data_IF_320381362547
#
_entry.id   IF_320381362547
#
_cell.length_a   1.000
_cell.length_b   1.000
_cell.length_c   1.000
_cell.angle_alpha   90.00
_cell.angle_beta   90.00
_cell.angle_gamma   90.00
#
_symmetry.space_group_name_H-M   'P 1'
#
loop_
_entity.id
_entity.type
_entity.pdbx_description
1 polymer ?
#
# COMPACT_ATOMS: atom_id res chain seq x y z
N UNK A 1 -26.44 11.98 12.44
CA UNK A 1 -24.63 11.76 11.27
C UNK A 1 -26.14 11.48 10.18
N UNK A 2 -26.50 11.88 9.11
CA UNK A 2 -27.28 11.56 8.03
C UNK A 2 -25.89 11.06 7.13
N UNK A 3 -25.99 9.54 6.38
CA UNK A 3 -25.39 8.65 5.86
C UNK A 3 -24.60 9.24 4.37
N UNK A 4 -23.86 9.57 4.24
CA UNK A 4 -23.78 10.30 3.12
C UNK A 4 -23.97 9.72 1.62
N UNK A 5 -24.05 9.69 0.48
CA UNK A 5 -24.27 8.91 -0.34
C UNK A 5 -23.61 8.10 -1.11
N UNK A 6 -22.52 8.56 -1.03
CA UNK A 6 -20.83 7.75 -1.31
C UNK A 6 -20.80 6.17 -0.33
N UNK A 7 -21.45 6.15 0.86
CA UNK A 7 -21.08 5.45 1.82
C UNK A 7 -21.96 4.03 1.43
N UNK A 8 -21.14 2.79 1.37
CA UNK A 8 -22.09 1.47 0.67
C UNK A 8 -23.25 1.15 1.86
N UNK A 9 -24.08 1.02 1.67
CA UNK A 9 -24.74 0.29 2.56
C UNK A 9 -24.38 -0.88 3.57
N UNK A 10 -24.93 -1.11 5.23
CA UNK A 10 -24.84 -1.66 5.63
C UNK A 10 -22.97 -1.79 6.41
N UNK A 11 -22.30 -0.73 5.79
CA UNK A 11 -20.78 -0.34 7.02
C UNK A 11 -21.20 -0.09 7.91
N UNK A 12 -20.47 -0.23 9.13
CA UNK A 12 -20.82 0.63 10.34
C UNK A 12 -19.71 2.10 10.30
N UNK A 13 -20.59 2.86 10.30
CA UNK A 13 -19.58 4.21 9.93
C UNK A 13 -18.90 4.73 11.48
N UNK A 14 -19.53 4.12 12.54
CA UNK A 14 -18.83 4.50 14.22
C UNK A 14 -17.75 3.99 14.32
N UNK A 15 -17.18 3.21 13.95
CA UNK A 15 -15.63 2.48 13.85
C UNK A 15 -14.87 2.70 12.74
N UNK A 16 -14.01 3.30 13.43
CA UNK A 16 -12.86 3.64 12.13
C UNK A 16 -11.99 2.74 11.27
N UNK A 17 -11.62 2.68 10.19
CA UNK A 17 -10.80 2.37 9.20
C UNK A 17 -9.49 2.97 8.93
N UNK A 18 -8.68 1.75 8.92
CA UNK A 18 -7.24 2.37 8.37
C UNK A 18 -7.30 2.50 6.98
N UNK A 19 -8.11 2.32 6.12
CA UNK A 19 -8.18 2.59 4.42
C UNK A 19 -8.70 4.71 4.68
N UNK A 20 -9.69 4.59 5.18
CA UNK A 20 -10.25 5.72 5.65
C UNK A 20 -9.72 7.12 6.29
N UNK A 21 -8.73 6.37 7.69
CA UNK A 21 -7.33 7.33 8.31
C UNK A 21 -6.86 7.75 7.30
N UNK A 22 -6.01 6.81 6.63
CA UNK A 22 -5.27 7.31 5.29
C UNK A 22 -5.40 8.09 4.13
N UNK A 23 -6.77 8.07 4.01
CA UNK A 23 -7.60 8.89 2.72
C UNK A 23 -7.54 10.11 3.62
N UNK A 24 -7.58 10.08 4.64
CA UNK A 24 -7.83 11.56 5.35
C UNK A 24 -6.80 12.03 5.52
N UNK A 25 -5.31 11.68 6.06
CA UNK A 25 -3.87 11.64 6.21
C UNK A 25 -3.42 12.01 4.50
N UNK A 26 -4.30 11.86 3.32
CA UNK A 26 -4.04 12.27 2.11
C UNK A 26 -4.85 13.84 1.70
N UNK A 27 -5.53 14.50 2.18
CA UNK A 27 -6.72 15.10 2.45
C UNK A 27 -7.86 14.82 1.50
N UNK A 28 -8.39 13.89 1.55
CA UNK A 28 -9.56 12.55 0.59
C UNK A 28 -10.82 13.17 1.91
N UNK A 29 -11.81 12.66 1.06
CA UNK A 29 -13.00 13.01 1.80
C UNK A 29 -13.82 11.74 2.21
N UNK A 30 -13.48 10.70 1.55
CA UNK A 30 -14.57 9.00 2.04
C UNK A 30 -13.96 8.79 3.14
N UNK A 31 -14.06 9.65 4.21
CA UNK A 31 -13.70 9.61 5.42
C UNK A 31 -14.88 9.85 6.87
N UNK A 32 -15.14 9.45 7.45
CA UNK A 32 -16.58 9.45 8.65
C UNK A 32 -15.61 10.68 9.50
N UNK A 33 -16.44 11.53 10.75
CA UNK A 33 -15.96 11.98 11.70
C UNK A 33 -14.91 11.05 12.28
N UNK A 34 -14.99 9.90 13.01
CA UNK A 34 -14.43 8.57 14.13
C UNK A 34 -13.13 8.59 12.97
N UNK A 35 -13.38 8.59 12.06
CA UNK A 35 -11.71 7.84 11.40
C UNK A 35 -10.64 9.66 11.48
N UNK A 36 -11.41 10.76 11.03
CA UNK A 36 -11.20 11.93 11.49
C UNK A 36 -10.57 12.15 12.78
N UNK A 37 -10.90 11.63 14.05
CA UNK A 37 -10.41 11.52 15.38
C UNK A 37 -9.58 10.55 15.45
N UNK A 38 -9.62 9.07 15.15
CA UNK A 38 -8.39 8.43 15.33
C UNK A 38 -7.05 9.22 14.36
N UNK A 39 -7.70 9.44 13.47
CA UNK A 39 -6.27 10.18 12.65
C UNK A 39 -5.35 11.29 13.37
N UNK A 40 -6.56 12.53 13.78
CA UNK A 40 -6.02 13.69 14.63
C UNK A 40 -5.31 12.78 16.01
N UNK A 41 -5.38 11.89 16.45
CA UNK A 41 -5.30 11.76 17.77
C UNK A 41 -3.98 10.98 17.48
N UNK A 42 -3.63 10.11 16.26
CA UNK A 42 -2.06 9.50 16.11
C UNK A 42 -1.64 10.65 15.67
N UNK A 43 -2.09 11.79 15.17
CA UNK A 43 -0.98 12.96 14.73
C UNK A 43 -0.36 13.89 15.88
N UNK A 44 -1.30 13.71 17.12
CA UNK A 44 -0.64 14.20 18.53
C UNK A 44 0.31 13.29 19.40
N UNK A 45 1.27 12.25 18.29
CA UNK A 45 2.31 11.40 18.96
C UNK A 45 3.41 11.61 17.40
N UNK A 46 2.80 11.61 16.33
CA UNK A 46 3.31 11.88 15.26
C UNK A 46 2.77 12.73 13.97
N UNK A 47 3.37 14.22 14.26
CA UNK A 47 2.68 15.09 13.77
C UNK A 47 2.34 15.11 12.32
N UNK A 48 3.84 14.34 11.80
CA UNK A 48 4.31 14.16 10.14
C UNK A 48 3.70 13.37 9.44
N UNK A 49 2.41 12.13 10.09
CA UNK A 49 1.79 11.10 9.56
C UNK A 49 1.35 11.64 8.02
N UNK A 50 0.90 12.85 7.72
CA UNK A 50 0.42 12.93 6.27
C UNK A 50 1.46 13.07 5.61
N UNK A 51 2.56 13.88 5.90
CA UNK A 51 4.00 13.70 5.24
C UNK A 51 4.15 12.09 4.90
N UNK A 52 4.60 11.61 5.54
CA UNK A 52 4.69 9.50 5.82
C UNK A 52 4.27 9.14 4.51
N UNK A 53 2.48 9.28 4.48
CA UNK A 53 1.31 8.62 3.42
C UNK A 53 2.15 9.68 2.46
N UNK A 54 2.38 10.29 1.98
CA UNK A 54 2.49 11.43 0.40
C UNK A 54 3.57 10.57 0.30
N UNK A 55 4.81 10.33 0.81
CA UNK A 55 6.33 9.53 0.27
C UNK A 55 5.52 8.25 0.26
N UNK A 56 5.03 7.55 0.90
CA UNK A 56 4.47 6.24 0.34
C UNK A 56 4.06 6.21 -0.52
N UNK A 57 3.05 6.62 -1.10
CA UNK A 57 2.37 7.20 -2.41
C UNK A 57 3.64 7.11 -3.36
N UNK A 58 4.36 8.61 -3.42
CA UNK A 58 5.30 8.82 -4.64
C UNK A 58 6.65 7.44 -4.29
N UNK A 59 6.67 7.22 -3.31
CA UNK A 59 7.29 5.40 -3.80
C UNK A 59 6.62 4.50 -5.11
N UNK A 60 4.89 4.31 -3.99
CA UNK A 60 4.25 3.47 -5.05
C UNK A 60 4.67 3.87 -6.50
N UNK A 61 4.37 5.36 -6.91
CA UNK A 61 4.47 5.48 -8.31
C UNK A 61 5.78 5.40 -8.76
N UNK A 62 6.51 5.81 -8.13
CA UNK A 62 8.01 5.52 -9.17
C UNK A 62 8.29 4.16 -9.21
N UNK A 63 7.61 3.13 -8.17
CA UNK A 63 7.91 1.58 -8.01
C UNK A 63 7.19 1.13 -9.60
N UNK A 64 5.62 1.36 -9.87
CA UNK A 64 4.45 0.95 -10.61
C UNK A 64 4.98 1.60 -12.19
N UNK A 65 6.01 2.55 -12.48
CA UNK A 65 6.56 2.97 -13.94
C UNK A 65 7.72 2.45 -13.69
N UNK A 66 8.60 1.81 -12.74
CA UNK A 66 9.82 1.01 -13.02
C UNK A 66 9.48 -0.04 -13.71
N UNK A 67 7.90 -1.21 -12.86
CA UNK A 67 7.83 -2.35 -13.34
C UNK A 67 7.22 -2.27 -14.90
N UNK A 68 6.38 -0.75 -14.54
CA UNK A 68 5.90 -0.88 -16.16
C UNK A 68 7.04 -0.81 -17.28
N UNK A 69 8.69 0.10 -17.18
CA UNK A 69 10.07 0.26 -17.91
C UNK A 69 10.32 -1.12 -18.02
N UNK A 70 10.36 -2.10 -17.16
CA UNK A 70 10.67 -3.64 -17.04
C UNK A 70 9.53 -4.20 -17.70
N UNK A 71 8.81 -4.16 -19.22
CA UNK A 71 7.95 -4.39 -19.72
C UNK A 71 6.84 -5.59 -18.71
N UNK A 72 6.43 -5.13 -17.54
CA UNK A 72 5.26 -6.07 -16.74
C UNK A 72 4.27 -5.08 -17.11
N UNK A 73 3.13 -5.93 -17.58
CA UNK A 73 1.53 -5.55 -17.97
C UNK A 73 0.81 -6.02 -17.01
N UNK A 74 0.87 -6.55 -15.74
CA UNK A 74 -0.06 -7.37 -14.69
C UNK A 74 -0.01 -6.85 -13.41
N UNK A 75 -0.86 -6.57 -12.61
CA UNK A 75 -0.66 -6.11 -11.15
C UNK A 75 -2.06 -6.75 -10.86
N UNK A 76 -0.83 -6.68 -9.38
CA UNK A 76 -2.13 -7.28 -8.07
C UNK A 76 -1.69 -6.43 -6.92
N UNK A 77 -2.98 -5.50 -6.62
CA UNK A 77 -2.40 -4.83 -5.85
C UNK A 77 -3.45 -5.16 -4.19
N UNK A 78 -2.47 -5.52 -3.55
CA UNK A 78 -3.26 -6.04 -2.02
C UNK A 78 -3.01 -4.53 -0.95
N UNK A 79 -4.36 -4.57 -0.65
CA UNK A 79 -4.33 -3.34 0.44
C UNK A 79 -4.42 -2.11 -0.64
N UNK A 80 -5.09 -1.97 -1.29
CA UNK A 80 -5.55 -0.85 -2.66
C UNK A 80 -6.00 0.28 -1.56
N UNK A 81 -6.57 0.25 -0.49
CA UNK A 81 -7.43 1.32 0.12
C UNK A 81 -8.38 2.25 -0.79
N UNK A 82 -8.49 3.33 -0.16
CA UNK A 82 -10.03 4.05 -1.48
C UNK A 82 -8.98 4.57 -2.14
N UNK A 83 -9.57 4.61 -3.58
CA UNK A 83 -9.12 5.58 -4.77
C UNK A 83 -8.44 7.11 -4.56
N UNK A 84 -7.57 7.35 -4.72
CA UNK A 84 -6.78 8.63 -4.93
C UNK A 84 -6.29 8.87 -6.42
N UNK A 85 -5.67 9.87 -6.32
CA UNK A 85 -4.73 10.82 -7.38
C UNK A 85 -3.81 9.79 -7.51
N UNK A 86 -3.75 8.95 -8.92
CA UNK A 86 -2.20 8.66 -9.22
C UNK A 86 -2.55 7.28 -8.93
N UNK A 87 -3.92 6.55 -9.31
CA UNK A 87 -4.10 5.32 -9.01
C UNK A 87 -2.80 4.24 -9.90
N UNK A 88 -2.70 2.96 -9.20
CA UNK A 88 -1.79 2.06 -10.12
C UNK A 88 -2.37 1.94 -11.40
N UNK A 89 -3.69 1.53 -12.21
CA UNK A 89 -3.73 1.34 -12.96
C UNK A 89 -3.61 2.76 -14.11
N UNK A 90 -4.03 3.92 -13.72
CA UNK A 90 -3.55 5.20 -14.43
C UNK A 90 -2.22 5.45 -14.68
N UNK A 91 -1.55 4.69 -13.82
CA UNK A 91 0.35 5.03 -14.11
C UNK A 91 0.79 3.49 -15.26
N UNK A 92 -0.14 2.50 -15.11
CA UNK A 92 0.56 1.44 -15.62
C UNK A 92 0.03 1.23 -16.89
N UNK A 93 -1.29 1.76 -17.22
CA UNK A 93 -2.05 1.92 -18.32
C UNK A 93 -1.10 3.09 -19.51
N UNK A 94 -1.03 4.34 -18.79
CA UNK A 94 -0.30 5.02 -19.32
C UNK A 94 0.68 4.79 -19.95
N UNK A 95 1.53 3.68 -19.45
CA UNK A 95 2.68 3.15 -19.87
C UNK A 95 2.24 2.32 -21.33
N UNK A 96 1.52 1.38 -20.70
CA UNK A 96 0.73 0.20 -21.59
C UNK A 96 -0.77 0.34 -21.66
N UNK A 97 -1.26 1.16 -22.64
CA UNK A 97 -2.95 0.84 -22.67
C UNK A 97 -3.58 -0.55 -22.47
N UNK A 98 -2.60 -1.21 -22.37
CA UNK A 98 -2.92 -3.10 -22.05
C UNK A 98 -2.99 -3.47 -20.68
N UNK A 99 -2.13 -2.88 -19.74
CA UNK A 99 -1.88 -3.04 -18.85
C UNK A 99 -3.52 -3.48 -17.48
N UNK A 100 -3.28 -4.88 -17.36
CA UNK A 100 -4.33 -5.22 -16.49
C UNK A 100 -4.10 -5.32 -14.81
N UNK A 101 -4.73 -4.68 -14.07
CA UNK A 101 -4.80 -4.15 -12.42
C UNK A 101 -5.89 -5.37 -11.80
N UNK A 102 -5.58 -5.68 -10.83
CA UNK A 102 -6.82 -6.08 -10.05
C UNK A 102 -6.09 -5.66 -8.04
N UNK A 103 -6.62 -4.73 -8.29
CA UNK A 103 -7.00 -4.91 -6.59
C UNK A 103 -7.77 -5.41 -5.62
N UNK A 104 -7.51 -5.14 -4.16
CA UNK A 104 -8.08 -6.42 -3.13
C UNK A 104 -7.56 -5.60 -2.11
N UNK A 105 -9.00 -5.65 -1.65
CA UNK A 105 -9.22 -4.67 -0.32
C UNK A 105 -10.09 -5.54 0.78
N UNK A 106 -9.89 -5.68 2.05
CA UNK A 106 -11.04 -6.29 2.46
C UNK A 106 -11.82 -5.22 3.11
N UNK A 107 -11.91 -3.91 3.49
CA UNK A 107 -12.25 -2.71 3.38
C UNK A 107 -13.70 -2.72 2.61
N UNK A 108 -14.84 -2.38 2.60
CA UNK A 108 -16.02 -2.39 2.17
C UNK A 108 -16.41 -1.22 1.54
N UNK A 109 -15.75 0.17 2.34
CA UNK A 109 -15.63 1.46 1.94
C UNK A 109 -14.55 1.16 0.55
N UNK A 110 -13.20 1.09 0.65
CA UNK A 110 -12.22 0.74 -0.25
C UNK A 110 -13.07 -0.38 -1.30
N UNK A 111 -13.50 -1.02 -1.31
CA UNK A 111 -13.54 -1.89 -2.45
C UNK A 111 -15.27 -1.32 -3.55
N UNK A 112 -15.98 -0.61 -2.36
CA UNK A 112 -17.65 0.23 -3.02
C UNK A 112 -16.60 1.22 -3.87
N UNK A 113 -15.68 2.22 -3.40
CA UNK A 113 -15.42 3.16 -4.30
C UNK A 113 -14.49 2.73 -5.25
N UNK A 114 -13.53 1.37 -5.28
CA UNK A 114 -13.12 1.07 -6.51
C UNK A 114 -14.15 0.71 -7.59
N UNK A 115 -15.13 0.15 -7.01
CA UNK A 115 -16.01 -0.61 -8.17
C UNK A 115 -16.58 0.97 -8.75
N UNK A 116 -16.99 1.67 -8.10
CA UNK A 116 -17.43 2.83 -8.89
C UNK A 116 -16.45 3.73 -9.51
N UNK A 117 -15.26 3.57 -9.22
CA UNK A 117 -14.04 4.19 -9.99
C UNK A 117 -14.25 3.61 -11.32
N UNK A 118 -14.10 2.35 -11.55
CA UNK A 118 -13.74 1.36 -12.17
C UNK A 118 -14.66 1.23 -13.39
N UNK A 119 -15.82 1.77 -13.40
CA UNK A 119 -17.06 1.23 -13.96
C UNK A 119 -16.90 2.11 -15.70
N UNK A 120 -17.03 0.45 -16.23
CA UNK A 120 -16.66 0.92 -17.71
C UNK A 120 -15.00 0.40 -18.35
N UNK A 121 -14.40 0.40 -17.16
CA UNK A 121 -12.66 -0.41 -17.41
C UNK A 121 -12.45 -2.06 -17.46
N UNK A 122 -12.59 -2.13 -18.59
CA UNK A 122 -12.85 -3.67 -18.47
C UNK A 122 -11.21 -4.74 -18.41
N UNK A 123 -10.21 -3.87 -18.17
CA UNK A 123 -8.65 -3.90 -17.52
C UNK A 123 -7.90 -4.08 -16.18
N UNK A 124 -9.33 -3.43 -15.45
CA UNK A 124 -9.02 -3.08 -14.12
C UNK A 124 -10.50 -4.19 -13.32
N UNK A 125 -10.01 -4.36 -12.43
CA UNK A 125 -11.29 -4.99 -11.02
C UNK A 125 -10.84 -5.22 -9.80
N UNK A 126 -11.28 -5.13 -9.05
CA UNK A 126 -11.33 -4.92 -7.67
C UNK A 126 -11.92 -6.32 -6.82
N UNK A 127 -11.23 -6.64 -5.82
CA UNK A 127 -11.57 -8.01 -5.28
C UNK A 127 -11.82 -7.72 -3.51
N UNK A 128 -12.63 -7.89 -3.01
CA UNK A 128 -13.24 -7.91 -1.55
C UNK A 128 -12.55 -9.39 -0.99
N UNK A 129 -11.33 -9.34 -0.64
CA UNK A 129 -10.55 -10.40 0.00
C UNK A 129 -9.55 -9.81 1.35
N UNK A 130 -8.96 -10.92 1.65
CA UNK A 130 -8.39 -11.11 3.29
C UNK A 130 -6.69 -11.27 2.91
N UNK A 131 -5.86 -10.26 3.47
CA UNK A 131 -4.53 -11.01 2.92
C UNK A 131 -4.13 -11.62 3.64
N UNK A 132 -4.39 -12.49 4.75
CA UNK A 132 -4.35 -13.03 5.95
C UNK A 132 -4.82 -14.43 4.95
N UNK A 133 -5.74 -14.49 3.54
CA UNK A 133 -5.73 -15.30 3.25
C UNK A 133 -5.42 -15.49 1.68
N UNK A 134 -4.09 -16.01 1.39
CA UNK A 134 -3.69 -15.32 0.15
C UNK A 134 -4.19 -16.10 -1.05
N UNK A 135 -4.62 -17.40 -0.70
CA UNK A 135 -5.17 -18.62 -2.07
C UNK A 135 -6.44 -18.29 -2.17
N UNK A 136 -7.68 -17.45 -1.27
CA UNK A 136 -8.94 -16.88 -1.31
C UNK A 136 -8.86 -15.37 -2.73
N UNK A 137 -7.64 -14.77 -1.99
CA UNK A 137 -7.06 -13.97 -3.64
C UNK A 137 -6.96 -14.29 -4.51
N UNK A 138 -6.10 -15.37 -4.65
CA UNK A 138 -5.49 -15.73 -5.98
C UNK A 138 -6.13 -16.62 -6.97
N UNK A 139 -7.43 -17.42 -6.33
CA UNK A 139 -8.71 -17.90 -6.82
C UNK A 139 -9.93 -17.13 -6.91
N UNK A 140 -9.65 -15.52 -6.81
CA UNK A 140 -10.83 -14.79 -7.34
C UNK A 140 -11.16 -14.74 -9.00
N UNK A 141 -12.19 -14.98 -9.27
CA UNK A 141 -12.49 -14.90 -10.68
C UNK A 141 -11.87 -13.88 -11.14
N UNK A 142 -12.12 -12.50 -10.29
CA UNK A 142 -11.45 -10.75 -11.30
C UNK A 142 -9.84 -11.37 -11.57
N UNK A 143 -8.97 -12.36 -10.70
CA UNK A 143 -7.85 -12.39 -10.84
C UNK A 143 -7.59 -13.79 -11.60
N UNK A 144 -8.29 -14.71 -11.77
CA UNK A 144 -8.27 -15.71 -12.49
C UNK A 144 -8.44 -14.92 -14.45
N UNK A 145 -9.18 -14.12 -14.46
CA UNK A 145 -9.69 -13.76 -15.75
C UNK A 145 -9.20 -12.37 -16.05
N UNK A 146 -8.12 -11.60 -15.25
CA UNK A 146 -7.56 -10.61 -15.98
C UNK A 146 -5.90 -10.86 -15.38
N UNK A 147 -5.74 -12.16 -14.59
CA UNK A 147 -4.41 -11.87 -14.41
C UNK A 147 -3.25 -13.44 -14.91
N UNK A 148 -2.84 -13.30 -16.07
CA UNK A 148 -1.78 -14.79 -16.41
C UNK A 148 -0.92 -15.01 -15.42
N UNK A 149 -0.60 -15.96 -14.44
CA UNK A 149 0.06 -15.67 -13.44
C UNK A 149 1.55 -16.63 -14.21
N UNK A 150 1.05 -17.65 -15.06
CA UNK A 150 2.56 -18.02 -15.56
C UNK A 150 3.50 -16.79 -16.30
N UNK A 151 2.73 -15.94 -16.15
CA UNK A 151 3.60 -14.36 -16.85
C UNK A 151 4.02 -13.73 -15.74
N UNK A 152 5.02 -12.80 -16.16
CA UNK A 152 5.07 -11.79 -15.04
C UNK A 152 4.26 -10.57 -14.48
N UNK A 153 4.18 -10.70 -13.15
CA UNK A 153 3.04 -9.54 -12.18
C UNK A 153 3.54 -8.80 -11.59
N UNK A 154 3.52 -7.39 -11.46
CA UNK A 154 3.62 -6.65 -10.24
C UNK A 154 2.98 -6.79 -9.12
N UNK A 155 3.20 -8.01 -7.98
CA UNK A 155 2.89 -7.74 -6.67
C UNK A 155 3.18 -6.34 -6.25
N UNK A 156 1.75 -5.36 -5.49
CA UNK A 156 2.17 -4.58 -4.24
C UNK A 156 1.63 -4.72 -3.24
N UNK A 157 2.04 -5.00 -1.95
CA UNK A 157 2.15 -5.13 -1.02
C UNK A 157 2.40 -3.54 -0.22
N UNK A 158 1.92 -2.53 -0.90
CA UNK A 158 2.28 -0.99 -0.04
C UNK A 158 1.26 -0.86 0.78
N UNK A 159 2.29 -0.46 2.28
CA UNK A 159 1.70 0.02 3.77
C UNK A 159 0.42 -0.98 3.58
N UNK A 160 1.04 -2.25 3.61
CA UNK A 160 -0.10 -3.14 4.31
C UNK A 160 0.15 -4.49 5.49
N UNK A 161 1.45 -4.44 5.28
CA UNK A 161 1.56 -5.56 6.08
C UNK A 161 1.95 -5.17 7.19
N UNK A 162 1.92 -3.76 7.93
CA UNK A 162 2.29 -3.91 9.13
C UNK A 162 1.16 -3.84 10.10
N UNK A 163 -0.39 -4.03 9.80
CA UNK A 163 -1.07 -4.37 9.81
C UNK A 163 -1.62 -6.33 10.10
N UNK A 164 -0.50 -7.11 9.73
CA UNK A 164 -0.61 -8.40 10.17
C UNK A 164 0.17 -8.51 11.38
N UNK A 165 -0.51 -9.41 12.06
CA UNK A 165 0.22 -9.66 13.51
C UNK A 165 1.12 -10.80 13.14
N UNK A 166 2.52 -11.37 14.04
CA UNK A 166 2.97 -11.86 13.66
C UNK A 166 2.33 -13.52 13.88
N UNK A 167 0.98 -13.77 14.38
CA UNK A 167 0.18 -14.58 14.59
C UNK A 167 -0.44 -14.83 13.16
N UNK A 168 -0.56 -13.76 12.33
CA UNK A 168 -1.26 -14.12 11.15
C UNK A 168 -0.31 -14.67 9.84
N UNK A 169 0.79 -14.51 10.45
CA UNK A 169 2.36 -15.48 9.79
C UNK A 169 2.64 -14.67 8.14
N UNK A 170 2.86 -13.16 8.45
CA UNK A 170 3.19 -12.87 7.25
C UNK A 170 4.22 -12.84 6.23
N UNK A 171 5.12 -13.51 6.78
CA UNK A 171 5.80 -14.29 5.69
C UNK A 171 5.39 -14.88 5.35
N UNK A 172 4.34 -15.92 5.65
CA UNK A 172 4.12 -17.27 4.80
C UNK A 172 3.59 -16.87 4.12
N UNK A 173 2.00 -16.03 4.29
CA UNK A 173 1.30 -15.41 3.30
C UNK A 173 1.84 -14.19 2.38
N UNK A 174 3.31 -14.13 2.12
CA UNK A 174 3.96 -13.48 1.33
C UNK A 174 4.49 -14.55 0.37
N UNK A 175 4.97 -15.60 1.09
CA UNK A 175 5.56 -16.93 -0.17
C UNK A 175 4.71 -17.29 -0.69
N UNK A 176 3.24 -17.38 -0.42
CA UNK A 176 2.26 -18.29 -1.10
C UNK A 176 1.53 -17.09 -1.80
N UNK A 177 1.44 -16.16 -1.90
CA UNK A 177 1.71 -15.29 -3.19
C UNK A 177 2.95 -15.44 -3.94
N UNK A 178 4.09 -15.04 -3.52
CA UNK A 178 5.72 -15.13 -4.33
C UNK A 178 5.51 -16.50 -5.08
N UNK A 179 4.90 -17.75 -4.68
CA UNK A 179 4.99 -18.85 -4.84
C UNK A 179 4.34 -19.30 -6.31
N UNK A 180 3.09 -18.30 -6.19
CA UNK A 180 2.19 -18.20 -7.47
C UNK A 180 2.39 -17.74 -8.92
N UNK A 181 3.69 -16.91 -8.34
CA UNK A 181 3.49 -15.93 -9.86
C UNK A 181 4.77 -16.06 -10.73
N UNK A 182 4.98 -16.17 -11.71
CA UNK A 182 5.93 -16.13 -12.57
C UNK A 182 7.61 -16.26 -12.19
N UNK A 183 8.24 -16.51 -12.90
CA UNK A 183 9.95 -15.97 -12.93
C UNK A 183 9.81 -14.43 -13.31
N UNK A 184 10.44 -13.55 -12.88
CA UNK A 184 10.75 -12.23 -13.54
C UNK A 184 9.71 -11.17 -12.85
N UNK A 185 8.58 -11.62 -12.38
CA UNK A 185 7.79 -10.85 -11.67
C UNK A 185 8.07 -10.06 -10.55
N UNK A 186 7.84 -8.92 -9.89
CA UNK A 186 8.43 -7.74 -8.93
C UNK A 186 7.13 -7.98 -7.78
N UNK A 187 7.86 -7.97 -6.53
CA UNK A 187 7.06 -7.38 -5.22
C UNK A 187 7.35 -5.90 -5.02
N UNK A 188 6.75 -5.14 -4.75
CA UNK A 188 6.85 -3.91 -4.76
C UNK A 188 6.36 -3.83 -3.22
N UNK A 189 7.07 -3.14 -1.78
CA UNK A 189 6.30 -3.56 -0.67
C UNK A 189 6.86 -2.03 0.20
N UNK A 190 5.80 -1.78 0.88
CA UNK A 190 6.77 -0.51 2.16
C UNK A 190 5.91 -1.49 3.17
N UNK A 191 6.76 -0.88 4.21
CA UNK A 191 6.36 -1.24 5.66
C UNK A 191 6.68 0.11 6.89
N UNK A 192 5.98 -0.10 7.94
CA UNK A 192 6.20 0.75 8.75
C UNK A 192 7.75 0.82 9.86
N UNK A 193 8.30 1.77 10.40
CA UNK A 193 9.13 1.25 11.11
C UNK A 193 9.30 2.36 12.03
N UNK A 194 10.13 2.32 13.23
CA UNK A 194 10.18 3.10 14.19
C UNK A 194 11.75 3.91 13.85
N UNK A 195 12.15 3.11 12.61
CA UNK A 195 13.48 3.48 12.05
C UNK A 195 13.04 4.76 11.10
N UNK A 196 13.78 5.75 11.06
CA UNK A 196 13.77 7.32 10.39
C UNK A 196 12.72 8.08 10.62
N UNK A 197 11.93 7.78 11.68
CA UNK A 197 10.99 8.64 12.68
C UNK A 197 11.86 9.30 13.49
N UNK A 198 11.89 10.78 13.11
CA UNK A 198 12.61 11.87 13.95
C UNK A 198 11.79 12.15 15.17
N UNK A 199 11.33 11.49 15.84
CA UNK A 199 11.11 11.13 17.49
C UNK A 199 11.37 9.92 18.11
N UNK A 200 11.33 10.29 19.33
CA UNK A 200 11.44 8.78 20.20
C UNK A 200 10.87 7.93 20.21
N UNK A 201 11.51 6.29 19.92
CA UNK A 201 9.87 5.10 20.07
C UNK A 201 9.28 5.21 20.80
N UNK A 202 9.48 5.97 21.98
CA UNK A 202 8.60 6.08 22.86
C UNK A 202 7.31 7.08 22.64
N UNK A 203 7.46 7.97 22.24
CA UNK A 203 6.69 8.82 21.47
C UNK A 203 5.78 8.60 19.99
N UNK A 204 6.20 8.00 19.59
CA UNK A 204 6.05 7.45 18.30
C UNK A 204 5.19 6.23 18.57
N UNK A 205 5.70 5.38 19.44
CA UNK A 205 4.39 4.13 20.05
C UNK A 205 3.55 4.59 20.36
N UNK A 206 2.78 5.94 21.13
CA UNK A 206 1.63 6.53 21.05
C UNK A 206 0.62 6.39 19.89
N UNK A 207 1.34 6.45 18.99
CA UNK A 207 0.05 6.69 17.10
C UNK A 207 -0.01 4.79 17.43
N UNK A 208 1.02 4.00 17.90
CA UNK A 208 0.62 2.46 17.39
C UNK A 208 -0.42 2.06 18.27
N UNK A 209 -0.38 2.74 19.62
CA UNK A 209 -1.52 3.13 20.46
C UNK A 209 -2.89 3.03 19.82
N UNK A 210 -3.29 4.14 19.43
CA UNK A 210 -4.25 4.92 18.92
C UNK A 210 -4.40 3.52 18.13
N UNK A 211 -3.99 3.49 17.34
CA UNK A 211 -4.53 2.12 16.02
C UNK A 211 -5.01 0.71 16.90
N UNK A 212 -4.53 0.43 18.27
CA UNK A 212 -4.51 -0.64 18.71
C UNK A 212 -6.12 -0.49 18.98
N UNK A 213 -6.42 0.23 19.88
CA UNK A 213 -7.75 1.00 20.45
C UNK A 213 -8.27 1.47 19.83
N UNK A 214 -8.41 0.78 17.75
CA UNK A 214 -9.43 1.11 17.50
C UNK A 214 -9.04 -0.81 16.15
N UNK A 215 -8.83 -1.78 17.36
CA UNK A 215 -8.72 -3.10 16.53
C UNK A 215 -7.75 -2.91 15.49
N UNK A 216 -7.30 -2.17 15.30
CA UNK A 216 -6.09 -2.28 13.84
C UNK A 216 -4.82 -2.17 14.42
N UNK A 217 -4.47 -3.22 15.31
CA UNK A 217 -2.69 -2.83 15.59
C UNK A 217 -1.72 -3.05 14.50
N UNK A 218 -1.10 -1.72 14.81
CA UNK A 218 0.33 -1.66 13.97
C UNK A 218 1.83 -2.60 14.59
N UNK A 219 2.18 -3.57 13.66
CA UNK A 219 3.45 -3.82 13.88
C UNK A 219 4.65 -2.96 13.03
N UNK A 220 5.17 -2.52 14.26
CA UNK A 220 6.47 -1.59 13.29
C UNK A 220 7.83 -2.63 13.37
N UNK A 221 7.85 -2.79 12.46
CA UNK A 221 8.88 -4.05 11.90
C UNK A 221 10.70 -3.03 11.86
N UNK A 222 11.55 -3.77 12.22
CA UNK A 222 12.96 -3.42 11.45
C UNK A 222 13.14 -3.16 10.37
N UNK A 223 14.27 -2.92 10.20
CA UNK A 223 14.95 -2.60 8.43
C UNK A 223 15.13 -4.47 8.60
N UNK A 224 15.70 -5.09 9.22
CA UNK A 224 15.89 -6.20 9.15
C UNK A 224 15.04 -7.76 8.82
N UNK A 225 13.77 -7.08 9.44
CA UNK A 225 12.64 -7.72 9.83
C UNK A 225 11.86 -8.07 8.38
N UNK A 226 12.21 -6.25 7.85
CA UNK A 226 11.19 -5.86 6.67
C UNK A 226 12.11 -6.44 5.36
N UNK A 227 13.23 -6.70 5.43
CA UNK A 227 14.16 -7.09 4.17
C UNK A 227 14.04 -8.69 4.06
N UNK A 228 13.36 -9.72 4.91
CA UNK A 228 13.13 -10.99 4.96
C UNK A 228 11.91 -11.41 4.30
N UNK A 229 10.38 -10.14 4.02
CA UNK A 229 9.72 -10.04 3.38
C UNK A 229 9.90 -10.37 1.53
N UNK A 230 11.52 -9.77 1.53
CA UNK A 230 11.81 -10.54 -0.07
C UNK A 230 12.90 -11.62 -0.14
N UNK A 231 12.93 -12.48 1.09
CA UNK A 231 13.79 -14.17 0.52
C UNK A 231 13.02 -14.78 -0.71
N UNK A 232 13.69 -14.81 -1.26
CA UNK A 232 12.99 -15.68 -2.66
C UNK A 232 12.71 -14.59 -4.05
N UNK A 233 13.69 -13.65 -3.52
CA UNK A 233 13.52 -12.08 -4.62
C UNK A 233 15.07 -11.53 -4.78
N UNK A 234 15.44 -11.56 -5.84
CA UNK A 234 16.46 -10.68 -5.85
C UNK A 234 16.08 -9.15 -5.72
N UNK A 235 17.00 -8.42 -4.63
CA UNK A 235 16.68 -7.03 -4.72
C UNK A 235 17.35 -6.24 -5.81
N UNK A 236 15.85 -5.30 -6.64
CA UNK A 236 16.45 -4.39 -7.03
C UNK A 236 17.11 -3.18 -6.56
N UNK A 237 18.35 -2.70 -6.96
CA UNK A 237 19.30 -1.80 -6.44
C UNK A 237 17.97 -0.59 -6.17
N UNK A 238 18.46 0.57 -4.83
CA UNK A 238 19.21 -0.02 -3.86
C UNK A 238 18.73 -0.66 -3.01
N UNK A 239 18.00 -1.75 -2.83
CA UNK A 239 17.44 -2.50 -2.17
C UNK A 239 16.46 -2.03 -1.37
N UNK A 240 16.38 -2.74 0.32
CA UNK A 240 15.35 -1.53 1.00
C UNK A 240 16.22 -0.79 1.81
N UNK A 241 15.71 0.97 1.61
CA UNK A 241 15.85 1.75 1.56
C UNK A 241 14.29 2.70 2.22
N UNK A 242 14.75 4.02 3.08
CA UNK A 242 13.55 4.90 3.40
C UNK A 242 13.00 5.11 1.80
N UNK A 243 11.83 5.02 2.16
CA UNK A 243 10.52 5.49 0.76
C UNK A 243 11.17 6.72 -0.08
N UNK A 244 11.91 8.04 0.21
CA UNK A 244 12.26 9.04 -1.09
C UNK A 244 13.59 8.39 -1.69
N UNK A 245 14.28 7.40 -1.03
CA UNK A 245 15.93 7.21 -1.75
C UNK A 245 15.42 6.36 -2.52
N UNK A 246 14.51 5.48 -2.80
CA UNK A 246 13.88 3.96 -3.95
C UNK A 246 13.86 4.99 -4.98
N UNK A 247 15.09 5.29 -6.12
CA UNK A 247 14.84 5.62 -7.17
C UNK A 247 14.84 6.89 -7.04
N UNK A 248 15.45 7.75 -6.36
CA UNK A 248 15.34 9.26 -6.29
C UNK A 248 15.02 10.62 -7.61
N UNK A 249 16.35 9.57 -8.80
CA UNK A 249 16.46 10.72 -9.90
C UNK A 249 15.82 10.58 -10.55
N UNK A 250 14.40 10.83 -10.92
CA UNK A 250 13.53 10.63 -11.72
C UNK A 250 13.09 12.16 -12.27
N UNK A 251 11.62 12.36 -13.31
CA UNK A 251 11.34 13.58 -13.37
C UNK A 251 10.51 14.10 -12.15
N UNK A 252 10.60 13.21 -10.96
CA UNK A 252 10.24 13.86 -9.69
C UNK A 252 11.04 14.22 -8.70
N UNK A 253 12.44 14.30 -9.23
CA UNK A 253 13.59 14.23 -8.58
C UNK A 253 13.52 16.10 -7.60
N UNK A 254 13.73 16.30 -6.99
CA UNK A 254 13.93 18.06 -6.48
C UNK A 254 15.18 18.38 -7.24
N UNK A 255 14.83 19.76 -7.62
CA UNK A 255 16.09 20.08 -8.54
C UNK A 255 17.01 20.77 -7.73
N UNK A 256 18.28 20.64 -7.99
CA UNK A 256 19.57 20.88 -7.24
C UNK A 256 19.71 22.50 -5.89
N UNK A 257 18.67 22.43 -5.11
CA UNK A 257 18.81 23.99 -4.03
C UNK A 257 17.17 23.58 -3.70
N UNK A 258 16.40 22.64 -3.38
CA UNK A 258 14.92 22.86 -2.47
C UNK A 258 15.59 22.61 -1.31
N UNK A 259 14.51 23.32 -0.66
CA UNK A 259 14.45 22.89 1.09
C UNK A 259 15.20 21.27 1.07
N UNK A 260 15.59 21.03 2.50
CA UNK A 260 15.70 19.59 2.75
C UNK A 260 14.25 18.86 3.13
N UNK A 261 14.14 18.19 2.32
CA UNK A 261 13.22 17.10 2.72
C UNK A 261 12.44 16.67 4.05
N UNK A 262 11.01 17.34 4.22
CA UNK A 262 10.59 17.23 5.42
C UNK A 262 11.23 15.78 5.93
N UNK A 263 11.56 15.80 7.43
CA UNK A 263 12.13 14.07 7.71
C UNK A 263 11.63 13.34 7.94
N UNK A 264 10.10 13.43 8.00
CA UNK A 264 8.83 12.73 8.42
C UNK A 264 8.77 11.59 6.90
N UNK A 265 9.25 12.12 6.05
CA UNK A 265 9.10 11.71 4.54
C UNK A 265 10.05 9.90 4.50
N UNK A 266 11.40 10.31 5.49
CA UNK A 266 12.01 8.76 5.54
C UNK A 266 11.75 8.09 6.40
N UNK A 267 10.18 7.99 7.11
CA UNK A 267 10.15 7.19 8.45
C UNK A 267 9.01 5.83 7.28
N UNK A 268 10.07 4.90 8.06
CA UNK A 268 9.71 3.63 6.88
C UNK A 268 9.99 3.06 5.73
N UNK A 269 10.50 2.00 5.77
CA UNK A 269 11.05 1.42 4.55
C UNK A 269 10.05 1.18 3.40
N UNK A 270 11.10 1.37 1.83
CA UNK A 270 10.23 0.42 1.13
C UNK A 270 11.32 -0.19 0.13
N UNK A 271 11.42 -0.89 -0.85
CA UNK A 271 11.88 -2.33 -1.50
C UNK A 271 11.04 -2.61 -2.93
N UNK A 272 12.33 -3.05 -3.86
CA UNK A 272 11.44 -4.02 -5.14
C UNK A 272 12.03 -4.80 -5.10
N UNK A 273 11.61 -5.82 -4.94
CA UNK A 273 12.32 -7.40 -5.50
C UNK A 273 12.20 -8.09 -6.89
N UNK A 274 12.61 -8.64 -7.30
CA UNK A 274 12.46 -9.78 -8.73
C UNK A 274 12.59 -10.84 -7.99
N UNK A 275 11.58 -11.88 -8.73
CA UNK A 275 11.54 -13.22 -8.71
C UNK A 275 12.34 -13.94 -9.47
N UNK A 276 13.52 -14.78 -9.12
CA UNK A 276 14.32 -15.50 -9.66
C UNK A 276 13.59 -16.57 -11.17
#
# INVERSE_FOLDING_TARGET
MERPSWAPPGIDISVPSVSRIYDYYLGGSHNFEVDRQAARRAMEFIPGLPKIMQANRAFMRRAVRHAADQGITQFLDIGSGIPTFGNVHEIAQAASPEARVVYVDHDPVAVAHSRAVLDGDDRTAVVAADLRKPQEILAAPEVERLLDLDRPVALLLVAVLHFMEDADEPYAAVAALRDALAPGSLLILTHASFEGIPLSEEVAGGAVGVYRDIRNPLVMRSGEEISRFFDGFELVDPGVVAMPNWHAGGAEAPEDGEAPEDPYAFSGFAGVGRKA
#
